data_IF_015202944375
#
_entry.id   IF_015202944375
#
_cell.length_a   1.000
_cell.length_b   1.000
_cell.length_c   1.000
_cell.angle_alpha   90.00
_cell.angle_beta   90.00
_cell.angle_gamma   90.00
#
_symmetry.space_group_name_H-M   'P 1'
#
loop_
_entity.id
_entity.type
_entity.pdbx_description
1 polymer ?
#
# COMPACT_ATOMS: atom_id res chain seq x y z
N UNK A 1 7.89 9.18 -17.25
CA UNK A 1 7.94 7.75 -17.32
C UNK A 1 6.80 6.90 -16.28
N UNK A 2 5.78 6.15 -17.41
CA UNK A 2 5.04 5.12 -16.16
C UNK A 2 6.52 4.48 -15.82
N UNK A 3 6.57 3.99 -14.14
CA UNK A 3 7.08 3.28 -13.80
C UNK A 3 7.26 1.61 -14.83
N UNK A 4 8.45 1.34 -14.74
CA UNK A 4 9.16 -0.56 -15.35
C UNK A 4 7.99 -1.20 -14.61
N UNK A 5 7.38 -1.86 -15.58
CA UNK A 5 6.19 -3.38 -14.95
C UNK A 5 7.24 -4.34 -15.71
N UNK A 6 7.20 -5.12 -14.85
CA UNK A 6 7.67 -6.61 -15.20
C UNK A 6 7.34 -6.96 -16.18
N UNK A 7 7.87 -8.05 -16.86
CA UNK A 7 7.33 -9.30 -18.10
C UNK A 7 6.43 -10.10 -17.67
N UNK A 8 5.91 -10.07 -16.68
CA UNK A 8 5.00 -10.64 -16.13
C UNK A 8 3.65 -10.13 -15.91
N UNK A 9 4.02 -8.54 -15.70
CA UNK A 9 2.79 -7.63 -15.65
C UNK A 9 1.84 -8.02 -16.31
N UNK A 10 0.55 -8.46 -16.15
CA UNK A 10 -0.96 -8.25 -17.34
C UNK A 10 -1.55 -7.31 -16.99
N UNK A 11 -2.66 -6.63 -18.01
CA UNK A 11 -3.38 -5.69 -17.83
C UNK A 11 -4.90 -5.67 -18.44
N UNK A 12 -5.58 -5.46 -17.33
CA UNK A 12 -6.89 -5.55 -17.15
C UNK A 12 -7.47 -4.28 -17.87
N UNK A 13 -8.36 -4.23 -19.32
CA UNK A 13 -8.75 -3.24 -19.67
C UNK A 13 -10.34 -3.59 -19.05
N UNK A 14 -10.89 -2.69 -18.36
CA UNK A 14 -12.08 -2.74 -17.83
C UNK A 14 -12.97 -2.17 -18.41
N UNK A 15 -14.48 -2.77 -19.12
CA UNK A 15 -15.36 -2.29 -19.93
C UNK A 15 -16.26 -1.26 -19.62
N UNK A 16 -16.50 -0.93 -18.43
CA UNK A 16 -17.60 -0.08 -17.98
C UNK A 16 -16.15 0.73 -17.52
N UNK A 17 -17.12 2.35 -17.47
CA UNK A 17 -16.25 3.39 -17.13
C UNK A 17 -16.26 3.38 -15.59
N UNK A 18 -14.94 3.80 -14.78
CA UNK A 18 -15.24 3.82 -13.14
C UNK A 18 -15.31 5.22 -12.82
N UNK A 19 -16.52 5.13 -11.63
CA UNK A 19 -17.05 6.48 -11.42
C UNK A 19 -15.82 6.41 -9.84
N UNK A 20 -15.50 7.06 -9.40
CA UNK A 20 -14.78 7.40 -8.62
C UNK A 20 -15.31 8.23 -7.47
N UNK A 21 -15.49 8.41 -6.05
CA UNK A 21 -16.05 8.29 -4.62
C UNK A 21 -16.63 10.03 -4.80
N UNK A 22 -15.82 10.99 -5.72
CA UNK A 22 -15.94 12.40 -6.73
C UNK A 22 -16.73 12.82 -7.51
N UNK A 23 -17.72 11.65 -8.11
CA UNK A 23 -18.23 11.24 -8.74
C UNK A 23 -17.46 11.45 -10.15
N UNK A 24 -16.13 11.76 -10.28
CA UNK A 24 -15.25 11.96 -11.49
C UNK A 24 -15.30 10.56 -12.19
N UNK A 25 -15.45 10.37 -13.74
CA UNK A 25 -14.93 9.24 -14.45
C UNK A 25 -13.70 8.66 -14.89
N UNK A 26 -13.01 7.74 -15.01
CA UNK A 26 -12.19 7.24 -15.90
C UNK A 26 -12.88 6.01 -16.70
N UNK A 27 -12.92 7.23 -17.83
CA UNK A 27 -14.03 6.09 -19.28
C UNK A 27 -13.27 4.79 -19.51
N UNK A 28 -11.87 4.53 -19.43
CA UNK A 28 -11.28 3.44 -19.71
C UNK A 28 -10.33 2.89 -18.90
N UNK A 29 -10.58 2.52 -17.83
CA UNK A 29 -10.03 2.41 -16.65
C UNK A 29 -8.73 1.11 -17.24
N UNK A 30 -7.38 1.09 -16.90
CA UNK A 30 -6.59 -0.21 -17.30
C UNK A 30 -6.66 -0.43 -15.33
N UNK A 31 -5.74 -1.92 -15.31
CA UNK A 31 -5.63 -2.49 -13.59
C UNK A 31 -4.40 -3.26 -14.15
N UNK A 32 -3.23 -2.68 -13.73
CA UNK A 32 -2.26 -3.81 -14.26
C UNK A 32 -1.85 -4.47 -12.40
N UNK A 33 -1.41 -5.83 -12.80
CA UNK A 33 -1.73 -6.54 -11.90
C UNK A 33 -0.63 -8.35 -12.58
N UNK A 34 -0.17 -8.68 -11.05
CA UNK A 34 0.42 -10.10 -11.45
C UNK A 34 -0.59 -10.97 -10.62
N UNK A 35 -0.54 -12.21 -11.05
CA UNK A 35 -0.76 -13.25 -10.56
C UNK A 35 0.24 -14.71 -10.43
N UNK A 36 -0.32 -15.37 -9.12
CA UNK A 36 0.75 -16.55 -8.78
C UNK A 36 -0.56 -17.54 -8.33
N UNK A 37 0.21 -19.11 -8.51
CA UNK A 37 -0.96 -20.08 -8.67
C UNK A 37 -2.09 -20.29 -9.81
N UNK A 38 -2.79 -21.15 -9.01
CA UNK A 38 -4.43 -21.39 -10.14
C UNK A 38 -5.22 -21.03 -9.28
N UNK A 39 -6.32 -20.52 -9.61
CA UNK A 39 -7.52 -20.28 -9.39
C UNK A 39 -8.17 -21.70 -9.29
N UNK A 40 -9.28 -21.77 -8.00
CA UNK A 40 -10.25 -23.22 -7.70
C UNK A 40 -11.10 -22.98 -8.67
N UNK A 41 -11.45 -23.62 -8.89
CA UNK A 41 -12.78 -24.29 -9.97
C UNK A 41 -14.17 -23.42 -9.38
N UNK A 42 -14.15 -23.48 -8.09
CA UNK A 42 -15.21 -22.76 -7.40
C UNK A 42 -14.42 -21.05 -7.17
N UNK A 43 -14.03 -21.01 -7.77
CA UNK A 43 -12.98 -19.00 -7.51
C UNK A 43 -12.55 -18.98 -6.34
N UNK A 44 -12.68 -19.90 -4.87
CA UNK A 44 -12.60 -19.65 -3.26
C UNK A 44 -11.10 -19.66 -3.23
N UNK A 45 -10.05 -20.08 -3.45
CA UNK A 45 -8.65 -19.77 -3.03
C UNK A 45 -7.92 -18.38 -2.91
N UNK A 46 -8.51 -17.47 -3.68
CA UNK A 46 -8.13 -16.00 -4.03
C UNK A 46 -7.02 -15.78 -2.62
N UNK A 47 -6.43 -14.84 -2.35
CA UNK A 47 -5.33 -14.34 -1.98
C UNK A 47 -5.35 -12.73 -2.50
N UNK A 48 -5.17 -11.91 -1.92
CA UNK A 48 -5.23 -10.53 -2.26
C UNK A 48 -4.06 -9.80 -1.76
N UNK A 49 -2.89 -9.26 -2.18
CA UNK A 49 -1.72 -8.71 -1.67
C UNK A 49 -2.50 -7.35 -2.03
N UNK A 50 -2.25 -6.35 -1.28
CA UNK A 50 -2.32 -4.86 -1.54
C UNK A 50 -0.93 -4.28 -1.32
N UNK A 51 0.03 -3.54 -2.35
CA UNK A 51 1.25 -2.92 -2.03
C UNK A 51 1.31 -1.48 -1.41
N UNK A 52 2.25 -1.19 -0.76
CA UNK A 52 2.57 0.43 0.20
C UNK A 52 2.64 1.13 -1.11
N UNK A 53 2.63 2.49 -0.80
CA UNK A 53 2.72 3.92 -1.44
C UNK A 53 3.50 3.86 -2.74
N UNK A 54 4.67 3.41 -2.48
CA UNK A 54 5.49 3.31 -3.82
C UNK A 54 5.65 1.70 -4.36
N UNK A 55 4.60 0.91 -3.75
CA UNK A 55 5.38 -0.75 -4.25
C UNK A 55 4.78 -0.94 -5.76
N UNK A 56 4.58 -2.20 -6.22
CA UNK A 56 3.83 -2.07 -7.36
C UNK A 56 3.43 -3.95 -7.37
N UNK A 57 2.94 -4.50 -8.24
CA UNK A 57 2.22 -5.82 -8.33
C UNK A 57 3.49 -6.74 -8.39
N UNK A 58 4.50 -6.63 -8.42
CA UNK A 58 5.77 -7.60 -8.35
C UNK A 58 5.96 -7.63 -6.52
N UNK A 59 5.13 -8.21 -6.36
CA UNK A 59 5.06 -8.62 -4.88
C UNK A 59 5.64 -9.33 -4.42
N UNK A 60 6.38 -10.61 -5.09
CA UNK A 60 7.19 -11.80 -5.02
C UNK A 60 8.99 -11.05 -4.70
N UNK A 61 8.74 -9.65 -5.46
CA UNK A 61 10.36 -8.74 -5.28
C UNK A 61 10.32 -7.76 -3.97
N UNK A 62 9.54 -7.72 -3.46
CA UNK A 62 9.83 -6.46 -2.48
C UNK A 62 9.30 -7.42 -1.30
N UNK A 63 8.40 -8.24 -1.44
CA UNK A 63 8.15 -9.24 -0.02
C UNK A 63 8.75 -10.38 -0.60
N UNK A 64 10.30 -10.85 -0.50
CA UNK A 64 10.94 -12.12 -1.26
C UNK A 64 10.30 -13.52 0.32
N UNK A 65 9.99 -14.37 0.44
CA UNK A 65 10.07 -15.25 1.39
C UNK A 65 8.88 -15.60 1.78
N UNK A 66 7.90 -14.39 1.54
CA UNK A 66 6.34 -14.01 1.92
C UNK A 66 5.72 -14.89 0.87
N UNK A 67 5.49 -14.73 -0.46
CA UNK A 67 5.19 -15.56 -1.89
C UNK A 67 6.14 -16.11 -2.08
N UNK A 68 5.46 -18.02 -2.41
CA UNK A 68 6.18 -18.84 -3.08
C UNK A 68 5.98 -20.04 -2.50
N UNK A 69 7.01 -21.33 -2.83
CA UNK A 69 7.06 -22.67 -2.09
C UNK A 69 6.58 -22.44 -0.99
N UNK A 70 6.06 -22.91 -0.05
CA UNK A 70 6.24 -23.23 1.06
C UNK A 70 6.12 -22.14 1.68
N UNK A 71 5.69 -21.08 1.56
CA UNK A 71 5.54 -19.22 2.57
C UNK A 71 4.33 -19.21 2.70
N UNK A 72 4.18 -18.49 3.68
CA UNK A 72 2.42 -18.54 3.88
C UNK A 72 1.86 -17.55 3.09
N UNK A 73 2.04 -17.73 1.89
CA UNK A 73 1.09 -17.51 0.85
C UNK A 73 2.47 -18.10 -0.14
N UNK A 74 1.56 -19.53 -0.28
CA UNK A 74 1.87 -20.40 -1.22
C UNK A 74 1.19 -20.36 -2.63
N UNK A 75 1.82 -20.34 -3.66
CA UNK A 75 0.95 -20.68 -5.16
C UNK A 75 0.59 -22.07 -5.38
N UNK A 76 0.89 -23.11 -4.43
CA UNK A 76 0.46 -24.56 -4.76
C UNK A 76 -0.76 -24.77 -4.17
N UNK A 77 -1.41 -23.77 -3.32
CA UNK A 77 -2.49 -24.55 -2.53
C UNK A 77 -3.40 -22.63 -3.06
N UNK A 78 -2.81 -21.43 -3.06
CA UNK A 78 -3.54 -20.01 -3.24
C UNK A 78 -3.30 -19.24 -4.65
N UNK A 79 -4.13 -18.98 -5.11
CA UNK A 79 -4.59 -17.86 -6.04
C UNK A 79 -4.12 -16.29 -5.54
N UNK A 80 -2.96 -16.21 -6.05
CA UNK A 80 -2.46 -15.02 -5.45
C UNK A 80 -2.20 -13.72 -6.38
N UNK A 81 -3.36 -12.61 -6.42
CA UNK A 81 -3.11 -11.63 -7.06
C UNK A 81 -2.41 -10.84 -6.62
N UNK A 82 -1.87 -9.58 -7.22
CA UNK A 82 -1.80 -8.91 -6.80
C UNK A 82 -1.96 -7.33 -7.79
N UNK A 83 -2.27 -6.40 -7.58
CA UNK A 83 -2.53 -5.21 -8.92
C UNK A 83 -1.74 -3.88 -8.15
N UNK A 84 -1.58 -3.10 -9.04
CA UNK A 84 -1.12 -1.87 -9.12
C UNK A 84 -2.37 -1.19 -9.23
N UNK A 85 -2.23 -0.06 -7.91
CA UNK A 85 -3.69 1.20 -7.25
C UNK A 85 -3.65 1.85 -8.64
N UNK A 86 -4.85 2.00 -8.72
CA UNK A 86 -5.61 3.49 -9.78
C UNK A 86 -4.81 4.40 -8.84
N UNK A 87 -4.39 5.83 -9.90
CA UNK A 87 -3.80 6.38 -9.11
C UNK A 87 -2.65 6.13 -9.27
N UNK A 88 -1.63 5.29 -9.35
CA UNK A 88 -0.09 5.04 -9.16
C UNK A 88 0.65 4.92 -10.75
N UNK A 89 1.70 4.70 -11.14
CA UNK A 89 2.46 5.01 -12.33
C UNK A 89 2.99 3.56 -12.65
N UNK A 90 2.36 2.41 -12.17
CA UNK A 90 3.03 0.89 -12.84
C UNK A 90 2.07 0.57 -13.49
N UNK A 91 1.41 0.86 -14.62
CA UNK A 91 0.92 0.04 -15.70
C UNK A 91 -0.65 0.50 -15.50
N UNK A 92 -1.32 0.52 -14.26
CA UNK A 92 -2.73 1.21 -13.96
C UNK A 92 -2.99 2.35 -14.44
N UNK A 93 -4.57 2.89 -14.57
CA UNK A 93 -4.81 4.32 -15.00
C UNK A 93 -4.22 5.33 -13.99
N UNK A 94 -3.67 6.49 -14.27
CA UNK A 94 -3.24 7.30 -13.23
C UNK A 94 -2.60 8.79 -14.06
N UNK A 95 -2.17 9.48 -13.25
CA UNK A 95 -1.78 10.90 -13.98
C UNK A 95 -0.59 10.85 -15.36
N UNK A 96 0.04 10.04 -15.53
CA UNK A 96 1.00 9.53 -16.44
C UNK A 96 0.16 9.10 -17.69
N UNK A 97 -1.19 8.87 -17.36
CA UNK A 97 -2.09 7.94 -18.83
C UNK A 97 -2.56 9.70 -19.58
N UNK A 98 -2.32 9.35 -20.91
CA UNK A 98 -2.57 9.85 -22.34
C UNK A 98 -3.69 10.66 -22.05
N UNK A 99 -4.24 11.99 -22.28
CA UNK A 99 -5.44 12.20 -22.69
C UNK A 99 -5.52 12.38 -24.25
N UNK A 100 -6.95 12.27 -24.63
CA UNK A 100 -7.24 12.65 -26.29
C UNK A 100 -6.49 13.21 -26.90
N UNK A 101 -5.69 13.81 -26.47
CA UNK A 101 -4.34 15.13 -27.02
C UNK A 101 -3.16 14.04 -27.38
N UNK A 102 -2.53 13.01 -26.78
CA UNK A 102 -1.76 12.47 -26.10
C UNK A 102 -0.73 12.85 -25.13
N UNK A 103 -1.12 14.21 -24.80
CA UNK A 103 -0.52 14.68 -23.64
C UNK A 103 -1.38 13.72 -22.27
N UNK A 104 0.12 13.68 -20.87
CA UNK A 104 -0.71 13.25 -19.97
C UNK A 104 -1.12 13.59 -19.27
N UNK A 105 -2.36 13.30 -18.75
CA UNK A 105 -3.54 13.89 -17.52
C UNK A 105 -2.78 15.23 -16.73
N UNK A 106 -1.40 14.76 -15.96
CA UNK A 106 -1.40 15.31 -14.69
C UNK A 106 -2.42 15.20 -13.41
N UNK A 107 -2.55 16.25 -13.18
CA UNK A 107 -3.72 16.82 -11.85
C UNK A 107 -5.25 16.34 -12.75
N UNK A 108 -5.20 16.44 -14.20
CA UNK A 108 -6.66 16.37 -14.78
C UNK A 108 -7.12 14.97 -14.27
N UNK A 109 -5.96 14.11 -14.54
CA UNK A 109 -6.52 12.77 -13.81
C UNK A 109 -7.43 12.58 -12.24
N UNK A 110 -8.56 11.81 -12.16
CA UNK A 110 -9.36 12.26 -11.17
C UNK A 110 -8.36 11.70 -9.83
N UNK A 111 -8.68 12.49 -8.64
CA UNK A 111 -8.65 12.43 -7.62
C UNK A 111 -9.10 11.52 -7.36
N UNK A 112 -8.43 10.17 -6.57
CA UNK A 112 -8.81 8.58 -5.84
C UNK A 112 -8.46 8.44 -5.04
N UNK A 113 -9.37 7.92 -4.21
CA UNK A 113 -9.35 7.44 -2.43
C UNK A 113 -9.12 5.56 -2.12
N UNK A 114 -8.62 5.65 -1.03
CA UNK A 114 -8.71 4.36 -0.85
C UNK A 114 -9.71 3.15 -1.04
N UNK A 115 -10.92 3.70 -1.02
CA UNK A 115 -11.93 3.37 -1.43
C UNK A 115 -12.15 2.85 -2.83
N UNK A 116 -11.88 3.77 -3.53
CA UNK A 116 -11.70 3.46 -5.14
C UNK A 116 -10.66 2.76 -5.57
N UNK A 117 -9.45 2.58 -4.74
CA UNK A 117 -8.38 1.53 -4.96
C UNK A 117 -8.88 0.05 -5.24
N UNK A 118 -9.78 0.10 -3.62
CA UNK A 118 -10.33 -0.94 -3.76
C UNK A 118 -11.92 -1.30 -4.23
N UNK A 119 -12.60 -0.68 -4.68
CA UNK A 119 -13.60 -0.99 -5.99
C UNK A 119 -12.90 -1.14 -7.27
N UNK A 120 -12.18 -0.58 -7.71
CA UNK A 120 -11.28 -1.14 -8.89
C UNK A 120 -10.66 -2.24 -8.81
N UNK A 121 -9.89 -2.77 -7.53
CA UNK A 121 -9.75 -4.44 -7.27
C UNK A 121 -10.51 -4.96 -7.03
N UNK A 122 -11.78 -4.78 -6.47
CA UNK A 122 -13.28 -5.75 -6.68
C UNK A 122 -13.57 -6.29 -8.34
N UNK A 123 -13.60 -5.10 -9.02
CA UNK A 123 -13.60 -5.25 -10.46
C UNK A 123 -12.42 -5.87 -11.22
N UNK A 124 -11.35 -5.88 -10.49
CA UNK A 124 -10.43 -6.78 -11.20
C UNK A 124 -10.66 -7.95 -11.08
N UNK A 125 -10.57 -8.65 -9.71
CA UNK A 125 -11.04 -9.84 -9.27
C UNK A 125 -12.61 -10.46 -9.73
N UNK A 126 -13.39 -9.96 -9.93
CA UNK A 126 -14.56 -10.03 -10.46
C UNK A 126 -14.31 -10.84 -12.42
N UNK A 127 -13.70 -9.72 -12.91
CA UNK A 127 -13.04 -10.26 -14.35
C UNK A 127 -12.38 -11.49 -14.18
N UNK A 128 -11.18 -11.71 -13.15
CA UNK A 128 -10.44 -12.95 -13.20
C UNK A 128 -11.07 -14.26 -12.80
N UNK A 129 -12.42 -13.91 -12.19
CA UNK A 129 -13.54 -15.24 -12.31
C UNK A 129 -13.36 -15.20 -10.16
N UNK A 130 -12.67 -14.58 -10.11
CA UNK A 130 -12.76 -14.78 -8.17
C UNK A 130 -14.10 -14.21 -7.95
N UNK A 131 -14.14 -15.38 -6.80
CA UNK A 131 -15.53 -15.71 -5.87
C UNK A 131 -15.64 -15.36 -4.31
N UNK A 132 -14.55 -15.32 -3.92
CA UNK A 132 -13.73 -15.39 -2.82
C UNK A 132 -12.53 -14.64 -2.20
N UNK A 133 -12.30 -14.55 -1.04
CA UNK A 133 -10.95 -13.90 -0.89
C UNK A 133 -10.80 -14.26 0.17
N UNK A 134 -9.96 -15.59 0.61
CA UNK A 134 -9.33 -16.02 1.87
C UNK A 134 -8.70 -15.09 2.78
N UNK A 135 -7.95 -14.13 2.46
CA UNK A 135 -7.13 -13.24 2.56
C UNK A 135 -6.63 -12.20 1.79
N UNK A 136 -7.26 -11.04 2.89
CA UNK A 136 -6.81 -9.62 2.06
C UNK A 136 -5.48 -9.47 3.23
N UNK A 137 -4.48 -8.98 2.59
CA UNK A 137 -3.29 -8.70 3.15
C UNK A 137 -2.39 -7.72 2.82
N UNK A 138 -2.04 -6.90 3.60
CA UNK A 138 -1.16 -5.24 2.98
C UNK A 138 -0.23 -4.48 3.66
N UNK A 139 0.70 -3.75 3.46
CA UNK A 139 1.03 -2.67 4.71
C UNK A 139 0.93 -1.31 4.30
N UNK A 140 1.06 -0.72 5.05
CA UNK A 140 1.04 0.92 5.00
C UNK A 140 -0.49 1.32 4.33
N UNK A 141 -0.23 1.63 2.95
CA UNK A 141 -1.47 2.45 2.32
C UNK A 141 -1.61 0.66 2.19
N UNK A 142 -1.16 -0.21 1.48
CA UNK A 142 -1.94 -1.89 1.32
C UNK A 142 -2.86 -2.03 2.75
N UNK A 143 -2.50 -1.87 4.19
CA UNK A 143 -3.43 -2.10 5.04
C UNK A 143 -3.94 -1.02 5.36
N UNK A 144 -4.10 0.00 4.57
CA UNK A 144 -5.61 1.14 4.46
C UNK A 144 -6.30 0.27 3.48
N UNK A 145 -6.30 -0.22 2.30
CA UNK A 145 -6.81 -1.29 1.61
C UNK A 145 -7.47 -2.14 2.30
N UNK A 146 -6.72 -3.11 2.87
CA UNK A 146 -7.33 -4.44 3.50
C UNK A 146 -8.32 -3.80 4.50
N UNK A 147 -8.10 -2.92 5.37
CA UNK A 147 -8.85 -2.60 6.45
C UNK A 147 -10.40 -1.99 5.65
N UNK A 148 -10.54 -1.28 4.40
CA UNK A 148 -11.59 -0.92 3.75
C UNK A 148 -12.22 -2.10 2.53
N UNK A 149 -11.24 -3.08 2.16
CA UNK A 149 -12.03 -4.15 2.06
C UNK A 149 -12.93 -5.01 2.89
N UNK A 150 -12.08 -5.23 4.32
CA UNK A 150 -13.11 -5.94 5.07
C UNK A 150 -14.38 -5.01 5.56
N UNK A 151 -14.44 -3.17 5.35
CA UNK A 151 -15.37 -2.61 5.29
C UNK A 151 -16.75 -2.75 4.30
N UNK A 152 -16.21 -2.50 3.31
CA UNK A 152 -17.00 -2.46 2.26
C UNK A 152 -17.46 -4.08 1.58
N UNK A 153 -16.72 -5.20 1.60
CA UNK A 153 -17.21 -6.43 1.21
C UNK A 153 -16.64 -7.26 2.18
N UNK A 154 -17.49 -7.51 2.85
CA UNK A 154 -17.48 -8.22 4.20
C UNK A 154 -18.20 -9.91 4.22
N UNK A 155 -18.82 -10.29 3.08
CA UNK A 155 -19.44 -11.11 2.64
C UNK A 155 -17.86 -11.81 1.65
N UNK A 156 -17.25 -11.00 0.97
CA UNK A 156 -16.30 -11.37 0.08
C UNK A 156 -14.70 -12.04 0.59
N UNK A 157 -15.04 -11.85 1.46
CA UNK A 157 -13.66 -11.61 2.63
C UNK A 157 -13.37 -12.94 3.52
N UNK A 158 -12.88 -13.80 3.91
CA UNK A 158 -13.13 -14.48 5.00
C UNK A 158 -12.06 -13.84 6.13
N UNK A 159 -10.92 -13.34 5.66
CA UNK A 159 -9.60 -13.16 6.83
C UNK A 159 -8.83 -11.48 6.20
N UNK A 160 -8.49 -10.72 7.32
CA UNK A 160 -7.35 -9.85 6.39
C UNK A 160 -6.62 -9.58 7.45
N UNK A 161 -5.22 -9.19 7.03
CA UNK A 161 -4.27 -8.95 7.52
C UNK A 161 -3.45 -7.58 7.37
N UNK A 162 -3.99 -6.23 7.91
CA UNK A 162 -3.43 -5.08 7.69
C UNK A 162 -1.65 -4.68 8.42
N UNK A 163 -1.03 -4.58 8.17
CA UNK A 163 0.06 -4.46 8.89
C UNK A 163 0.33 -2.72 8.64
N UNK A 164 0.77 -1.96 9.96
CA UNK A 164 1.37 -0.34 9.89
C UNK A 164 0.47 0.05 10.03
N UNK A 165 -0.53 0.25 10.08
CA UNK A 165 -1.67 1.10 9.69
C UNK A 165 -2.44 1.73 10.67
N UNK A 166 -3.12 2.67 10.47
CA UNK A 166 -3.86 3.39 11.02
C UNK A 166 -5.91 2.89 10.59
N UNK A 167 -6.79 3.24 11.70
CA UNK A 167 -8.39 3.29 10.72
C UNK A 167 -8.54 4.47 10.38
N UNK A 168 -8.31 5.63 10.55
CA UNK A 168 -7.96 6.96 9.85
C UNK A 168 -6.73 7.55 9.93
N UNK A 169 -6.43 7.95 8.71
CA UNK A 169 -5.01 8.69 8.29
C UNK A 169 -4.99 9.62 9.63
N UNK A 170 -3.83 9.89 10.50
CA UNK A 170 -3.69 11.25 11.03
C UNK A 170 -3.11 12.14 11.12
N UNK A 171 -3.37 13.52 11.66
CA UNK A 171 -2.64 14.93 11.55
C UNK A 171 -0.90 14.84 11.37
N UNK A 172 -0.68 13.73 12.34
CA UNK A 172 0.61 13.54 12.00
C UNK A 172 0.98 13.12 10.41
N UNK A 173 0.82 12.50 9.98
CA UNK A 173 0.66 11.39 8.87
C UNK A 173 -0.02 12.63 7.24
N UNK A 174 -1.00 13.09 7.72
CA UNK A 174 -1.82 14.14 6.93
C UNK A 174 -0.19 15.49 6.86
N UNK A 175 0.39 16.09 7.57
CA UNK A 175 1.60 16.69 8.14
C UNK A 175 2.90 16.69 7.20
N UNK A 176 2.99 15.19 7.06
CA UNK A 176 3.97 14.47 6.27
C UNK A 176 3.85 14.98 4.95
N UNK A 177 2.33 14.24 4.70
CA UNK A 177 1.91 14.34 3.36
C UNK A 177 2.22 15.39 2.90
N UNK A 178 1.77 16.57 3.24
CA UNK A 178 1.76 17.87 2.96
C UNK A 178 3.11 18.24 2.61
N UNK A 179 3.76 18.07 3.46
CA UNK A 179 5.18 18.66 3.44
C UNK A 179 6.05 18.17 2.10
N UNK A 180 5.78 16.66 1.70
CA UNK A 180 6.15 15.56 0.55
C UNK A 180 5.46 16.65 -0.94
N UNK A 181 4.16 16.72 -0.85
CA UNK A 181 3.23 17.69 -1.91
C UNK A 181 4.17 19.06 -2.04
N UNK A 182 4.36 19.87 -0.81
CA UNK A 182 4.85 21.17 -1.25
C UNK A 182 6.39 20.96 -1.81
N UNK A 183 7.06 20.15 -1.78
CA UNK A 183 8.14 19.74 -2.10
C UNK A 183 8.40 19.64 -3.34
N UNK A 184 7.06 18.83 -3.86
CA UNK A 184 7.14 18.53 -5.27
C UNK A 184 6.49 19.81 -6.10
N UNK A 185 5.19 20.61 -5.68
CA UNK A 185 5.34 21.73 -6.42
C UNK A 185 5.80 22.89 -6.34
N UNK A 186 6.77 22.62 -5.15
CA UNK A 186 7.63 24.00 -5.69
C UNK A 186 9.29 23.88 -6.35
N UNK A 187 8.85 22.45 -7.36
CA UNK A 187 9.92 22.10 -8.18
C UNK A 187 9.31 23.23 -9.14
N UNK A 188 10.39 23.74 -10.15
CA UNK A 188 10.00 24.46 -11.35
C UNK A 188 9.40 23.67 -12.72
N UNK A 189 9.45 22.29 -12.55
CA UNK A 189 9.27 21.48 -13.33
C UNK A 189 7.95 20.75 -13.00
N UNK A 190 7.20 21.14 -12.06
CA UNK A 190 5.56 20.35 -11.47
C UNK A 190 4.98 20.65 -12.47
N UNK A 191 4.71 21.50 -13.22
CA UNK A 191 3.80 21.90 -14.22
C UNK A 191 2.05 21.64 -14.06
N UNK A 192 1.74 21.38 -13.00
CA UNK A 192 0.42 21.11 -12.30
C UNK A 192 0.30 19.45 -12.57
N UNK A 193 1.80 18.64 -12.88
CA UNK A 193 1.86 17.58 -13.47
C UNK A 193 1.50 17.41 -14.59
N UNK A 194 1.89 18.21 -15.69
CA UNK A 194 1.65 17.99 -17.21
C UNK A 194 2.94 18.17 -17.58
N UNK A 195 3.99 18.00 -16.65
CA UNK A 195 5.64 17.87 -17.50
C UNK A 195 5.92 16.49 -18.64
N UNK A 196 6.37 17.24 -19.03
CA UNK A 196 7.17 15.60 -20.22
C UNK A 196 7.87 14.97 -19.25
N UNK A 197 8.41 13.86 -20.27
CA UNK A 197 9.14 12.59 -19.51
C UNK A 197 10.39 13.59 -19.20
N UNK A 198 10.52 13.89 -20.50
CA UNK A 198 11.92 14.38 -20.18
C UNK A 198 12.55 15.74 -18.93
N UNK A 199 11.32 16.08 -19.17
CA UNK A 199 11.34 17.89 -18.18
C UNK A 199 11.00 17.35 -16.35
N UNK A 200 10.88 16.71 -15.92
CA UNK A 200 10.29 15.72 -14.72
C UNK A 200 10.73 16.84 -13.11
N UNK A 201 9.72 16.83 -12.82
CA UNK A 201 10.36 17.43 -11.18
C UNK A 201 10.64 16.54 -10.59
N UNK A 202 12.09 16.62 -10.75
CA UNK A 202 13.57 15.55 -10.39
C UNK A 202 13.41 15.69 -8.75
N UNK A 203 13.66 17.44 -8.37
CA UNK A 203 14.28 17.55 -7.42
C UNK A 203 13.45 17.51 -6.06
N UNK A 204 12.20 17.98 -6.41
CA UNK A 204 10.90 17.55 -5.77
C UNK A 204 10.41 16.59 -5.41
N UNK A 205 10.60 15.68 -6.07
CA UNK A 205 10.53 14.29 -5.93
C UNK A 205 11.55 13.40 -5.06
N UNK A 206 12.65 14.12 -5.58
CA UNK A 206 13.52 13.31 -4.42
C UNK A 206 13.42 14.39 -3.12
N UNK A 207 12.95 15.39 -2.69
CA UNK A 207 13.00 15.89 -1.75
C UNK A 207 11.89 15.21 -0.95
N UNK A 208 10.75 15.22 -1.57
CA UNK A 208 9.25 14.04 -0.58
C UNK A 208 10.17 12.75 -0.42
N UNK A 209 11.21 11.78 -1.34
CA UNK A 209 11.37 10.70 -1.07
C UNK A 209 12.52 10.48 0.55
N UNK A 210 13.41 12.14 0.52
CA UNK A 210 14.19 12.48 1.57
C UNK A 210 13.27 12.28 3.20
N UNK A 211 12.28 13.21 2.88
CA UNK A 211 11.10 13.28 4.20
C UNK A 211 10.59 11.87 4.38
N UNK A 212 10.31 10.96 3.33
CA UNK A 212 9.93 9.79 3.75
C UNK A 212 10.65 8.74 4.20
N UNK A 213 11.90 8.43 3.77
CA UNK A 213 12.87 8.08 4.27
C UNK A 213 12.92 8.20 5.81
N UNK A 214 13.24 9.57 6.31
CA UNK A 214 13.25 9.80 7.80
C UNK A 214 11.89 8.90 8.35
N UNK A 215 10.75 9.32 8.01
CA UNK A 215 9.90 8.98 8.33
C UNK A 215 9.59 7.08 8.21
N UNK A 216 9.88 6.62 7.12
CA UNK A 216 9.95 5.07 7.06
C UNK A 216 11.13 4.48 8.06
N UNK A 217 12.68 5.36 8.58
CA UNK A 217 12.98 4.32 9.51
C UNK A 217 13.01 5.02 11.16
N UNK A 218 13.37 4.53 12.00
CA UNK A 218 14.02 4.98 13.64
C UNK A 218 15.01 5.52 13.72
N UNK A 219 14.70 6.79 14.33
CA UNK A 219 15.81 7.29 15.13
C UNK A 219 16.89 6.37 15.57
N UNK A 220 16.36 5.32 16.07
CA UNK A 220 17.61 4.05 16.86
C UNK A 220 18.72 3.94 15.19
N UNK A 221 17.22 3.48 14.27
CA UNK A 221 18.09 2.57 12.81
C UNK A 221 19.18 3.80 12.63
N UNK A 222 18.76 5.20 12.32
CA UNK A 222 19.60 6.26 12.12
C UNK A 222 20.81 6.57 12.77
N UNK A 223 20.69 6.40 14.11
CA UNK A 223 22.18 6.71 14.96
C UNK A 223 22.90 5.34 14.95
N UNK A 224 22.42 4.32 15.00
CA UNK A 224 23.51 2.95 14.68
C UNK A 224 24.18 3.29 13.31
N UNK A 225 23.65 3.36 12.01
CA UNK A 225 24.04 3.19 11.29
C UNK A 225 25.00 4.47 10.42
N UNK A 226 24.47 6.01 11.07
CA UNK A 226 24.97 6.91 10.27
C UNK A 226 25.76 7.84 11.70
N UNK A 227 24.92 8.13 13.08
CA UNK A 227 25.98 9.08 13.96
C UNK A 227 25.93 10.18 12.89
N UNK A 228 27.24 10.49 13.37
CA UNK A 228 27.65 11.97 12.76
C UNK A 228 28.88 11.76 11.76
N UNK A 229 29.27 10.29 11.00
CA UNK A 229 30.21 10.35 10.30
C UNK A 229 30.24 11.26 9.03
N UNK A 230 31.24 11.94 9.03
CA UNK A 230 31.62 12.59 7.40
C UNK A 230 31.46 11.66 6.09
N UNK A 231 30.93 12.04 5.38
CA UNK A 231 31.05 11.96 3.93
C UNK A 231 32.33 12.64 3.60
N UNK A 232 32.83 11.60 1.99
CA UNK A 232 33.32 12.00 1.28
C UNK A 232 33.69 13.14 0.52
N UNK A 233 32.57 14.21 0.53
CA UNK A 233 32.07 15.17 -0.23
C UNK A 233 31.93 15.99 1.36
N UNK A 234 32.82 16.53 2.20
CA UNK A 234 32.45 17.46 3.18
C UNK A 234 31.14 17.70 3.82
N UNK A 235 30.02 16.68 3.77
CA UNK A 235 28.92 16.67 4.27
C UNK A 235 28.66 15.06 5.23
N UNK A 236 27.72 14.85 5.54
CA UNK A 236 27.36 13.39 6.63
C UNK A 236 26.90 12.12 5.43
N UNK A 237 27.54 11.47 5.76
CA UNK A 237 27.00 9.75 5.36
C UNK A 237 25.81 10.13 5.19
N UNK A 238 24.88 10.46 6.19
CA UNK A 238 23.26 10.54 6.04
C UNK A 238 22.71 11.72 4.90
N UNK A 239 23.54 12.57 4.95
CA UNK A 239 23.02 13.20 3.64
C UNK A 239 23.34 12.94 2.38
N UNK A 240 24.37 12.09 1.84
CA UNK A 240 24.64 11.21 1.18
C UNK A 240 23.52 10.17 0.91
N UNK A 241 22.56 9.68 1.85
CA UNK A 241 22.27 8.25 1.99
C UNK A 241 20.94 8.96 1.12
N UNK A 242 20.15 9.98 1.95
CA UNK A 242 18.99 10.23 1.73
C UNK A 242 18.75 11.06 1.08
N UNK A 243 20.37 11.52 -0.33
CA UNK A 243 20.02 11.85 -1.67
C UNK A 243 20.16 10.94 -2.60
N UNK A 244 20.79 9.70 -2.24
CA UNK A 244 20.39 8.24 -3.14
C UNK A 244 18.76 7.96 -2.95
N UNK A 245 18.24 7.90 -1.81
CA UNK A 245 17.17 7.38 -1.87
C UNK A 245 16.19 8.25 -2.53
N UNK A 246 16.52 9.43 -2.64
CA UNK A 246 15.95 10.60 -3.57
C UNK A 246 15.92 10.69 -5.23
N UNK A 247 17.13 10.25 -5.55
CA UNK A 247 17.62 9.56 -6.82
C UNK A 247 16.59 8.49 -7.32
N UNK A 248 16.75 7.23 -6.80
CA UNK A 248 16.68 5.84 -6.86
C UNK A 248 15.31 5.89 -6.93
N UNK A 249 14.03 6.67 -6.27
CA UNK A 249 12.48 6.72 -6.94
C UNK A 249 12.83 7.55 -8.03
N UNK A 250 12.72 8.71 -7.77
CA UNK A 250 12.85 9.81 -9.30
C UNK A 250 13.17 8.41 -10.50
N UNK A 251 14.08 7.77 -10.27
CA UNK A 251 14.03 6.92 -11.39
C UNK A 251 13.32 5.84 -11.80
N UNK A 252 12.70 5.63 -11.11
CA UNK A 252 10.92 4.21 -10.99
C UNK A 252 9.59 5.21 -11.22
N UNK A 253 9.78 6.52 -10.30
CA UNK A 253 8.12 6.49 -9.79
C UNK A 253 7.84 7.84 -10.79
N UNK A 254 6.40 8.19 -11.00
CA UNK A 254 5.79 8.95 -11.55
C UNK A 254 5.48 10.78 -9.99
N UNK A 255 5.98 11.73 -10.30
CA UNK A 255 6.01 12.93 -9.30
C UNK A 255 4.33 12.94 -9.04
N UNK A 256 3.81 12.98 -9.62
CA UNK A 256 1.98 13.31 -10.38
C UNK A 256 1.41 12.00 -9.81
N UNK A 257 1.78 11.17 -9.46
CA UNK A 257 1.21 9.74 -9.77
C UNK A 257 0.97 9.88 -7.49
N UNK A 258 2.81 10.05 -7.27
CA UNK A 258 2.92 10.31 -5.68
C UNK A 258 2.53 11.46 -5.39
N UNK A 259 1.92 12.29 -5.28
CA UNK A 259 1.07 13.56 -5.17
C UNK A 259 -0.16 12.93 -4.97
N UNK A 260 -0.78 12.47 -5.90
CA UNK A 260 -2.50 12.04 -6.09
C UNK A 260 -2.48 10.95 -4.93
N UNK A 261 -1.53 9.93 -4.82
CA UNK A 261 -1.10 8.76 -3.95
C UNK A 261 -1.37 9.21 -2.53
N UNK A 262 -0.66 10.39 -2.45
CA UNK A 262 -0.54 11.14 -1.17
C UNK A 262 -1.86 11.34 -0.30
N UNK A 263 -2.62 12.24 -1.78
CA UNK A 263 -3.82 12.80 -1.04
C UNK A 263 -4.61 11.71 -0.98
N UNK A 264 -4.72 10.36 -1.90
CA UNK A 264 -5.62 9.78 -1.17
C UNK A 264 -5.36 8.54 -0.41
N UNK A 265 -4.31 8.65 0.21
CA UNK A 265 -3.93 8.54 2.19
C UNK A 265 -4.92 9.59 3.17
N UNK A 266 -4.83 10.59 2.16
CA UNK A 266 -5.14 11.48 3.40
C UNK A 266 -6.53 11.31 3.39
N UNK A 267 -7.43 10.88 2.82
CA UNK A 267 -8.44 10.75 2.61
C UNK A 267 -9.20 9.09 3.41
N UNK A 268 -7.87 8.05 4.04
CA UNK A 268 -8.53 7.37 4.76
C UNK A 268 -8.90 7.28 5.71
N UNK A 269 -10.21 7.35 5.78
CA UNK A 269 -10.88 7.16 7.18
C UNK A 269 -12.35 6.20 7.04
N UNK A 270 -12.24 4.94 7.90
CA UNK A 270 -13.42 3.85 7.25
C UNK A 270 -14.47 4.48 7.85
N UNK A 271 -15.03 5.35 8.65
CA UNK A 271 -15.94 6.24 8.98
C UNK A 271 -16.69 7.33 8.01
N UNK A 272 -15.78 7.48 7.53
CA UNK A 272 -16.00 8.74 6.21
C UNK A 272 -17.14 7.69 5.25
N UNK A 273 -18.51 8.64 4.98
CA UNK A 273 -19.79 8.43 4.42
C UNK A 273 -20.16 6.84 4.85
N UNK A 274 -19.84 6.78 6.15
CA UNK A 274 -20.72 5.74 6.75
C UNK A 274 -21.55 6.03 7.99
N UNK A 275 -21.88 7.12 8.33
CA UNK A 275 -22.90 7.66 8.75
C UNK A 275 -22.04 7.23 10.46
N UNK A 276 -20.98 6.95 10.71
CA UNK A 276 -20.53 6.83 12.20
C UNK A 276 -18.66 7.00 12.15
N UNK A 277 -18.17 7.00 13.22
CA UNK A 277 -16.78 7.23 13.51
C UNK A 277 -16.30 5.94 13.34
N UNK A 278 -14.86 6.04 12.78
CA UNK A 278 -14.24 5.18 11.90
C UNK A 278 -14.14 3.61 13.56
N UNK A 279 -14.29 3.58 14.51
CA UNK A 279 -14.19 2.86 15.63
C UNK A 279 -15.59 2.39 15.56
N UNK A 280 -16.88 2.41 14.67
CA UNK A 280 -17.92 1.95 15.26
C UNK A 280 -17.99 1.13 14.07
N UNK A 281 -17.17 1.98 12.71
CA UNK A 281 -17.66 0.41 11.49
C UNK A 281 -16.16 -0.50 12.03
N UNK A 282 -15.14 -0.64 12.69
CA UNK A 282 -14.60 -1.17 13.15
C UNK A 282 -15.11 -2.66 14.12
N UNK A 283 -15.69 -1.57 14.63
CA UNK A 283 -16.96 -2.68 15.68
C UNK A 283 -17.87 -3.78 15.30
N UNK A 284 -18.28 -3.65 13.92
CA UNK A 284 -19.12 -4.12 13.45
C UNK A 284 -18.42 -5.37 11.89
N UNK A 285 -17.04 -5.04 11.95
CA UNK A 285 -16.34 -5.95 11.03
C UNK A 285 -15.81 -7.06 11.69
N UNK A 286 -16.53 -8.20 11.26
CA UNK A 286 -17.06 -9.78 12.54
C UNK A 286 -15.69 -10.48 11.64
N UNK A 287 -14.81 -10.24 10.77
CA UNK A 287 -14.14 -10.95 10.05
C UNK A 287 -12.69 -10.99 10.96
N UNK A 288 -12.12 -12.25 11.08
CA UNK A 288 -10.66 -12.26 11.70
C UNK A 288 -9.43 -11.59 11.13
N UNK A 289 -8.93 -10.37 11.73
CA UNK A 289 -8.21 -9.88 11.55
C UNK A 289 -6.52 -10.12 12.40
N UNK A 290 -5.56 -10.07 11.61
CA UNK A 290 -4.21 -10.18 12.23
C UNK A 290 -3.30 -8.38 11.95
N UNK A 291 -3.91 -8.03 13.17
CA UNK A 291 -2.76 -6.53 13.36
C UNK A 291 -1.46 -6.52 13.56
N UNK A 292 -0.44 -6.13 12.79
CA UNK A 292 1.13 -6.37 12.88
C UNK A 292 1.41 -4.99 13.18
N UNK A 293 2.32 -4.45 14.52
CA UNK A 293 2.62 -3.21 14.41
C UNK A 293 4.00 -3.37 14.53
N UNK A 294 4.55 -2.41 14.02
CA UNK A 294 5.94 -2.62 13.90
C UNK A 294 7.05 -1.68 15.28
N UNK A 295 7.63 -2.23 16.08
CA UNK A 295 7.84 -1.71 17.47
C UNK A 295 8.38 -0.09 17.47
N UNK A 296 9.18 0.28 16.62
CA UNK A 296 9.74 1.29 16.65
C UNK A 296 9.40 2.18 14.95
N UNK A 297 8.08 2.01 14.67
CA UNK A 297 7.18 2.86 13.86
C UNK A 297 6.85 3.87 14.15
N UNK A 298 7.55 4.98 13.82
CA UNK A 298 6.99 6.71 14.19
C UNK A 298 5.65 7.29 13.54
N UNK A 299 5.69 6.81 11.93
CA UNK A 299 4.82 7.24 10.99
C UNK A 299 3.48 6.39 11.36
N UNK A 300 3.23 5.23 11.75
CA UNK A 300 1.90 4.60 12.23
C UNK A 300 2.21 3.55 13.60
N UNK A 301 2.33 4.36 14.40
CA UNK A 301 3.37 3.99 15.72
C UNK A 301 2.45 2.86 16.75
N UNK A 302 2.48 1.83 17.28
CA UNK A 302 2.11 0.38 17.88
C UNK A 302 0.59 0.89 18.51
N UNK A 303 0.55 1.97 18.83
CA UNK A 303 -0.79 2.45 19.69
C UNK A 303 -1.79 2.78 18.73
N UNK A 304 -1.31 2.57 16.86
CA UNK A 304 -2.45 2.56 16.21
C UNK A 304 -3.11 1.63 15.99
N UNK A 305 -2.49 0.44 15.97
CA UNK A 305 -2.37 -1.00 15.79
C UNK A 305 -2.99 -1.57 16.85
N UNK A 306 -2.63 -1.32 17.93
CA UNK A 306 -3.83 -1.65 19.53
C UNK A 306 -4.98 -1.01 19.47
N UNK A 307 -5.24 0.50 18.63
CA UNK A 307 -6.93 0.78 18.56
C UNK A 307 -7.33 -0.15 18.21
N UNK A 308 -6.83 -0.16 16.90
CA UNK A 308 -7.33 -1.05 15.27
C UNK A 308 -8.15 -2.47 16.59
N UNK A 309 -7.40 -3.10 17.51
CA UNK A 309 -7.49 -4.54 17.64
C UNK A 309 -8.57 -4.39 19.57
N UNK A 310 -8.41 -3.16 19.80
CA UNK A 310 -9.38 -2.96 20.86
C UNK A 310 -10.71 -2.99 20.22
N UNK A 311 -10.91 -2.69 19.05
CA UNK A 311 -12.29 -2.09 18.24
C UNK A 311 -12.84 -3.70 17.30
N UNK A 312 -11.78 -4.17 16.63
CA UNK A 312 -12.30 -4.91 15.95
C UNK A 312 -12.81 -6.51 17.01
N UNK A 313 -13.78 -7.16 16.61
CA UNK A 313 -13.99 -8.36 17.29
C UNK A 313 -13.17 -9.88 17.23
N UNK A 314 -12.75 -9.47 16.34
CA UNK A 314 -12.08 -11.35 16.10
C UNK A 314 -10.45 -10.70 15.88
N UNK A 315 -10.11 -9.52 16.43
CA UNK A 315 -8.38 -9.12 16.24
C UNK A 315 -7.44 -10.18 16.90
N UNK A 316 -6.31 -10.46 16.21
CA UNK A 316 -5.20 -11.46 16.91
C UNK A 316 -3.92 -10.32 16.85
N UNK A 317 -3.64 -9.19 17.39
CA UNK A 317 -2.19 -8.38 17.55
C UNK A 317 -1.08 -9.19 17.59
N UNK A 318 -0.42 -8.38 17.06
CA UNK A 318 1.29 -8.73 16.87
C UNK A 318 1.90 -7.83 16.81
N UNK A 319 3.17 -7.74 17.14
CA UNK A 319 4.29 -7.04 17.63
C UNK A 319 5.53 -7.61 16.55
N UNK A 320 6.12 -6.94 15.50
CA UNK A 320 7.25 -6.98 14.49
C UNK A 320 8.17 -6.07 15.83
N UNK A 321 9.07 -7.10 16.07
CA UNK A 321 9.97 -6.79 17.40
C UNK A 321 11.22 -6.07 15.83
N UNK A 322 11.45 -4.66 15.44
CA UNK A 322 12.48 -4.21 14.14
C UNK A 322 12.67 -2.57 14.87
N UNK A 323 13.82 -2.41 14.69
CA UNK A 323 14.87 -1.38 14.89
C UNK A 323 14.59 -0.61 13.35
N UNK A 324 14.05 -1.06 12.39
CA UNK A 324 13.89 -0.25 11.34
C UNK A 324 13.34 0.74 10.80
N UNK A 325 11.87 1.18 11.78
CA UNK A 325 10.85 1.88 11.65
C UNK A 325 9.83 0.97 11.00
N UNK A 326 9.00 2.07 10.09
CA UNK A 326 7.94 1.49 9.26
C UNK A 326 8.64 0.58 8.08
N UNK A 327 9.64 0.44 7.92
CA UNK A 327 10.25 0.10 7.07
C UNK A 327 10.29 -1.70 7.58
N UNK A 328 9.98 -2.00 8.51
CA UNK A 328 10.38 -3.41 9.22
C UNK A 328 9.73 -4.52 8.52
N UNK A 329 8.44 -4.48 8.09
CA UNK A 329 7.82 -5.26 7.24
C UNK A 329 8.27 -5.56 5.70
N UNK A 330 9.37 -4.85 5.34
CA UNK A 330 10.02 -5.00 4.14
C UNK A 330 11.26 -5.71 4.71
N UNK A 331 12.20 -6.15 5.76
CA UNK A 331 13.20 -5.87 6.26
C UNK A 331 13.27 -7.54 7.23
N UNK A 332 12.63 -7.54 8.06
CA UNK A 332 12.27 -8.71 9.26
C UNK A 332 11.33 -9.74 8.53
N UNK A 333 11.61 -10.21 7.04
CA UNK A 333 10.93 -10.70 6.62
C UNK A 333 10.44 -12.27 7.57
N UNK A 334 11.01 -13.22 8.21
CA UNK A 334 10.98 -14.00 8.61
C UNK A 334 10.51 -14.41 10.12
N UNK A 335 10.08 -13.15 10.94
CA UNK A 335 9.04 -13.28 11.71
C UNK A 335 8.03 -12.64 11.54
N UNK A 336 8.08 -12.04 11.00
CA UNK A 336 6.18 -11.18 9.95
C UNK A 336 5.81 -12.91 8.72
N UNK A 337 6.86 -13.49 8.38
CA UNK A 337 6.46 -14.98 7.94
C UNK A 337 5.77 -15.80 9.07
N UNK A 338 6.43 -16.06 10.04
CA UNK A 338 5.63 -16.68 11.28
C UNK A 338 4.19 -16.48 11.63
N UNK A 339 4.29 -15.04 11.81
CA UNK A 339 2.80 -14.12 12.29
C UNK A 339 2.01 -15.03 11.31
N UNK A 340 1.97 -14.47 10.17
CA UNK A 340 1.15 -14.72 9.05
C UNK A 340 0.90 -16.75 8.66
N UNK A 341 2.08 -17.19 8.79
CA UNK A 341 1.66 -18.69 8.78
C UNK A 341 1.22 -19.12 10.20
N UNK A 342 1.62 -18.94 11.31
CA UNK A 342 0.80 -18.64 12.21
C UNK A 342 -1.09 -18.19 12.21
N UNK A 343 -1.46 -17.14 12.05
CA UNK A 343 -2.71 -16.35 11.83
C UNK A 343 -3.39 -17.82 10.86
N UNK A 344 -2.89 -17.93 9.23
CA UNK A 344 -3.46 -18.83 8.53
C UNK A 344 -3.95 -20.27 9.03
N UNK A 345 -3.11 -20.68 9.54
CA UNK A 345 -3.46 -21.65 10.41
C UNK A 345 -4.64 -21.67 11.23
N UNK A 346 -4.67 -20.83 12.50
CA UNK A 346 -5.59 -20.58 13.34
C UNK A 346 -7.09 -20.28 12.84
N UNK A 347 -7.11 -19.65 11.77
CA UNK A 347 -8.38 -19.15 10.71
C UNK A 347 -8.86 -20.11 10.05
N UNK A 348 -8.32 -21.38 9.97
CA UNK A 348 -8.66 -22.91 10.11
C UNK A 348 -9.35 -23.74 10.74
N UNK A 349 -8.76 -23.56 12.04
CA UNK A 349 -9.79 -23.86 13.29
C UNK A 349 -10.18 -22.86 14.18
N UNK A 350 -11.38 -23.09 14.76
CA UNK A 350 -12.13 -22.10 15.26
C UNK A 350 -11.22 -21.73 16.18
N UNK A 351 -11.75 -20.39 16.53
CA UNK A 351 -10.75 -18.97 17.19
C UNK A 351 -10.58 -19.61 18.80
N UNK A 352 -11.47 -20.62 19.42
CA UNK A 352 -11.20 -20.97 20.71
C UNK A 352 -9.92 -21.72 21.07
N UNK A 353 -9.15 -22.22 20.04
CA UNK A 353 -8.14 -23.22 20.24
C UNK A 353 -6.48 -22.18 20.17
N UNK A 354 -6.80 -21.00 19.68
CA UNK A 354 -5.24 -20.57 19.65
C UNK A 354 -4.97 -19.32 21.16
N UNK A 355 -5.59 -19.48 22.01
CA UNK A 355 -5.37 -18.44 23.23
C UNK A 355 -4.86 -19.00 24.22
N UNK A 356 -3.90 -19.82 24.61
CA UNK A 356 -2.96 -19.94 25.84
C UNK A 356 -1.71 -20.78 25.15
N UNK A 357 -0.71 -20.12 25.10
CA UNK A 357 0.85 -20.18 25.47
C UNK A 357 2.14 -18.91 25.41
#
# INVERSE_FOLDING_TARGET
TAGRVSAETRLAHLADPFVTESGAVIEAPTIAYRTWGALAEDGSNAVLVCHALTGSADADSWWPGLIGPGAPLDPARDFIVCSNVVGGCYGSSGPYTPAADGRRLGLDFPEVTVRDMVRAQKRLLDTLGVKHLQLVIGPSLGGMQTLEWAASYPEFVDAVAPIGVSGRHSAWCIGVGESQRAAIVADPNWLEGRYEDGIRPKQGLAAARMMAMIMYRSWQNFEARFERKPDQKDGFDVSSYLQYQGRKLVERFDAASYFRLTQAKDSHDLGRGRGGAYLEVLAGIRRPALLVAVTSDVLYPPREQQTLAAHLPAATYRELDSAHGHDGFLIDLEPLAEMITEFRRCGSASVAACGTA
#
